data_IF_322286139447
#
_entry.id   IF_322286139447
#
_cell.length_a   1.000
_cell.length_b   1.000
_cell.length_c   1.000
_cell.angle_alpha   90.00
_cell.angle_beta   90.00
_cell.angle_gamma   90.00
#
_symmetry.space_group_name_H-M   'P 1'
#
loop_
_entity.id
_entity.type
_entity.pdbx_description
1 polymer ?
#
# COMPACT_ATOMS: atom_id res chain seq x y z
N UNK A 1 10.05 -42.99 -43.27
CA UNK A 1 9.43 -42.86 -41.88
C UNK A 1 9.38 -41.90 -41.65
N UNK A 2 8.14 -41.46 -40.81
CA UNK A 2 8.09 -40.08 -40.82
C UNK A 2 7.91 -39.90 -38.79
N UNK A 3 8.87 -39.20 -38.06
CA UNK A 3 8.15 -38.99 -36.67
C UNK A 3 8.83 -37.32 -36.64
N UNK A 4 8.16 -36.98 -36.94
CA UNK A 4 7.92 -35.38 -36.02
C UNK A 4 7.59 -35.22 -34.43
N UNK A 5 8.93 -35.53 -33.76
CA UNK A 5 8.46 -35.06 -32.65
C UNK A 5 7.81 -33.62 -32.05
N UNK A 6 6.68 -33.73 -32.21
CA UNK A 6 6.11 -32.44 -31.36
C UNK A 6 6.03 -32.44 -29.82
N UNK A 7 7.18 -31.85 -29.73
CA UNK A 7 7.00 -31.32 -27.70
C UNK A 7 5.99 -30.23 -27.70
N UNK A 8 4.74 -30.60 -27.05
CA UNK A 8 4.01 -30.23 -26.69
C UNK A 8 4.24 -29.14 -25.12
N UNK A 9 5.18 -28.31 -25.72
CA UNK A 9 5.06 -27.48 -24.70
C UNK A 9 3.86 -26.94 -23.62
N UNK A 10 3.08 -27.77 -22.85
CA UNK A 10 2.25 -27.44 -22.34
C UNK A 10 2.76 -26.06 -21.59
N UNK A 11 2.08 -24.58 -21.90
CA UNK A 11 2.47 -23.33 -20.86
C UNK A 11 1.13 -23.73 -20.13
N UNK A 12 2.14 -24.32 -18.76
CA UNK A 12 0.86 -23.57 -17.40
C UNK A 12 0.82 -22.20 -17.56
N UNK A 13 -0.64 -22.05 -17.68
CA UNK A 13 -0.76 -20.50 -17.07
C UNK A 13 -0.64 -20.39 -15.67
N UNK A 14 0.44 -20.21 -15.26
CA UNK A 14 0.27 -19.66 -13.82
C UNK A 14 -0.83 -18.34 -13.81
N UNK A 15 -2.51 -18.62 -13.21
CA UNK A 15 -3.26 -17.75 -13.00
C UNK A 15 -2.41 -16.97 -11.64
N UNK A 16 -1.81 -15.74 -11.96
CA UNK A 16 -1.71 -15.06 -10.71
C UNK A 16 -2.70 -14.19 -10.69
N UNK A 17 -3.55 -14.83 -10.18
CA UNK A 17 -4.96 -14.49 -9.40
C UNK A 17 -4.57 -13.54 -7.80
N UNK A 18 -4.25 -12.54 -8.46
CA UNK A 18 -3.76 -11.07 -7.32
C UNK A 18 -5.66 -10.97 -7.04
N UNK A 19 -5.51 -11.47 -5.24
CA UNK A 19 -6.96 -11.32 -4.54
C UNK A 19 -7.40 -10.12 -4.79
N UNK A 20 -8.66 -9.38 -5.07
CA UNK A 20 -9.19 -8.21 -4.75
C UNK A 20 -9.20 -7.57 -3.47
N UNK A 21 -8.67 -6.45 -2.97
CA UNK A 21 -8.73 -5.89 -1.47
C UNK A 21 -9.79 -4.76 -1.44
N UNK A 22 -10.83 -4.88 -1.10
CA UNK A 22 -12.04 -4.11 -0.93
C UNK A 22 -11.53 -3.05 0.16
N UNK A 23 -11.37 -1.83 -0.10
CA UNK A 23 -10.78 -0.59 0.68
C UNK A 23 -12.51 0.14 1.43
N UNK A 24 -13.39 -0.31 0.25
CA UNK A 24 -14.71 0.58 0.71
C UNK A 24 -15.32 0.73 2.11
N UNK A 25 -14.99 -0.07 3.18
CA UNK A 25 -15.36 0.39 4.43
C UNK A 25 -14.16 1.10 5.11
N UNK A 26 -12.75 1.38 4.31
CA UNK A 26 -11.79 1.82 5.60
C UNK A 26 -12.24 3.40 5.65
N UNK A 27 -12.12 3.54 6.78
CA UNK A 27 -12.17 5.21 7.63
C UNK A 27 -10.51 5.22 7.97
N UNK A 28 -9.70 6.22 6.92
CA UNK A 28 -8.36 6.41 7.13
C UNK A 28 -8.35 7.41 8.56
N UNK A 29 -9.42 7.82 9.62
CA UNK A 29 -9.60 8.54 10.36
C UNK A 29 -9.88 7.45 11.41
N UNK A 30 -9.87 6.76 11.20
CA UNK A 30 -10.57 5.50 12.22
C UNK A 30 -9.44 4.99 13.15
N UNK A 31 -9.31 4.83 13.95
CA UNK A 31 -8.46 4.72 15.15
C UNK A 31 -7.24 3.67 15.09
N UNK A 32 -7.76 2.76 14.26
CA UNK A 32 -7.08 1.42 13.83
C UNK A 32 -6.63 1.26 12.28
N UNK A 33 -7.67 2.19 11.55
CA UNK A 33 -6.60 2.86 10.68
C UNK A 33 -5.21 3.67 10.54
N UNK A 34 -5.55 4.50 11.68
CA UNK A 34 -4.49 5.30 11.81
C UNK A 34 -3.41 4.47 12.50
N UNK A 35 -3.11 3.14 13.27
CA UNK A 35 -2.46 2.23 14.07
C UNK A 35 -1.61 1.44 12.97
N UNK A 36 -2.37 1.12 12.16
CA UNK A 36 -2.06 0.01 10.89
C UNK A 36 -1.15 0.85 10.18
N UNK A 37 -1.53 2.26 9.56
CA UNK A 37 -0.93 2.90 9.00
C UNK A 37 0.38 3.52 9.71
N UNK A 38 0.75 3.98 10.83
CA UNK A 38 1.78 4.17 11.82
C UNK A 38 2.74 3.27 11.78
N UNK A 39 2.59 1.73 11.76
CA UNK A 39 2.93 0.47 11.57
C UNK A 39 3.85 0.44 10.84
N UNK A 40 3.03 0.28 9.36
CA UNK A 40 3.53 0.26 7.90
C UNK A 40 4.56 1.28 7.68
N UNK A 41 4.33 2.83 7.91
CA UNK A 41 5.29 3.39 7.32
C UNK A 41 6.73 3.48 8.62
N UNK A 42 6.27 2.90 9.87
CA UNK A 42 7.44 2.51 10.51
C UNK A 42 8.36 1.47 10.50
N UNK A 43 8.10 0.19 9.56
CA UNK A 43 8.57 -0.26 9.24
C UNK A 43 9.25 -0.07 7.71
N UNK A 44 9.15 1.02 7.39
CA UNK A 44 9.87 1.85 6.40
C UNK A 44 10.84 2.88 6.73
N UNK A 45 10.69 3.45 7.70
CA UNK A 45 11.14 4.28 8.39
C UNK A 45 12.43 3.82 9.52
N UNK A 46 12.61 2.48 9.53
CA UNK A 46 13.29 1.28 10.20
C UNK A 46 14.96 1.88 10.36
N UNK A 47 15.61 2.22 9.29
CA UNK A 47 16.58 2.28 8.86
C UNK A 47 17.29 3.76 8.73
N UNK A 48 15.98 4.60 8.81
CA UNK A 48 16.46 6.45 8.96
C UNK A 48 16.66 6.56 10.52
N UNK A 49 16.15 6.14 11.62
CA UNK A 49 16.44 6.62 12.96
C UNK A 49 15.37 7.38 13.71
N UNK A 50 14.31 7.48 13.16
CA UNK A 50 12.33 7.99 12.98
C UNK A 50 11.93 7.09 12.76
N UNK A 51 11.21 7.85 13.57
CA UNK A 51 9.35 7.01 13.34
C UNK A 51 8.25 8.03 13.60
N UNK A 52 6.96 8.06 13.10
CA UNK A 52 6.11 7.95 13.41
C UNK A 52 5.39 7.93 14.67
N UNK A 53 5.19 8.71 15.44
CA UNK A 53 4.59 8.74 17.14
C UNK A 53 3.01 8.91 16.81
N UNK A 54 2.62 9.84 16.45
CA UNK A 54 1.16 9.80 16.02
C UNK A 54 0.87 10.37 14.63
N UNK A 55 -0.61 9.58 13.92
CA UNK A 55 -1.02 10.43 13.07
C UNK A 55 -2.53 11.30 13.18
N UNK A 56 -2.83 12.11 12.73
CA UNK A 56 -4.16 12.72 13.30
C UNK A 56 -4.49 13.48 11.60
N UNK A 57 -5.83 14.05 11.84
CA UNK A 57 -6.41 14.86 10.96
C UNK A 57 -6.19 14.43 9.28
N UNK A 58 -6.63 12.59 9.62
CA UNK A 58 -6.68 12.35 8.63
C UNK A 58 -7.74 12.22 7.34
N UNK A 59 -8.07 12.12 6.08
CA UNK A 59 -8.87 11.94 5.42
C UNK A 59 -8.45 11.11 4.55
N UNK A 60 -9.80 10.33 3.94
CA UNK A 60 -10.03 9.14 3.20
C UNK A 60 -10.28 10.34 1.63
N UNK A 61 -9.16 10.20 0.49
CA UNK A 61 -9.53 10.75 -0.73
C UNK A 61 -9.60 10.12 -1.65
N UNK A 62 -9.48 8.88 -1.45
CA UNK A 62 -10.21 8.21 -2.81
C UNK A 62 -10.15 6.49 -1.60
N UNK A 63 -11.55 5.72 -2.12
CA UNK A 63 -11.41 4.56 -2.01
C UNK A 63 -12.27 3.53 -2.73
N UNK A 64 -12.04 2.05 -2.52
CA UNK A 64 -13.02 1.21 -3.21
C UNK A 64 -11.90 -0.14 -3.49
N UNK A 65 -12.46 -0.66 -4.74
CA UNK A 65 -11.62 -2.24 -4.87
C UNK A 65 -10.03 -1.84 -5.27
N UNK A 66 -9.17 -2.35 -5.02
CA UNK A 66 -8.01 -2.46 -5.01
C UNK A 66 -7.41 -0.62 -5.05
N UNK A 67 -8.19 -0.15 -4.26
CA UNK A 67 -7.70 1.56 -4.11
C UNK A 67 -8.14 2.27 -2.91
N UNK A 68 -6.68 2.83 -2.07
CA UNK A 68 -7.32 3.72 -0.76
C UNK A 68 -6.00 4.57 -1.41
N UNK A 69 -6.78 5.92 -0.80
CA UNK A 69 -5.94 7.07 -0.56
C UNK A 69 -6.29 7.45 0.72
N UNK A 70 -5.53 7.73 1.16
CA UNK A 70 -5.32 8.74 2.68
C UNK A 70 -4.65 9.80 3.16
N UNK A 71 -5.17 10.79 3.36
CA UNK A 71 -3.87 11.87 3.44
C UNK A 71 -4.63 12.71 4.78
N UNK A 72 -3.12 13.00 5.28
CA UNK A 72 -3.24 13.57 7.17
C UNK A 72 -2.10 13.98 7.32
N UNK A 73 -1.22 14.46 8.65
CA UNK A 73 -0.85 14.57 9.16
C UNK A 73 -0.11 13.64 10.05
N UNK A 74 1.02 13.82 9.75
CA UNK A 74 2.09 12.72 10.91
C UNK A 74 3.01 13.06 11.63
N UNK A 75 3.09 13.23 12.71
CA UNK A 75 4.15 13.58 13.90
C UNK A 75 4.89 12.16 14.08
N UNK A 76 6.38 13.18 13.72
CA UNK A 76 7.72 12.09 13.96
C UNK A 76 8.17 12.33 15.69
N UNK A 77 8.94 11.36 15.55
CA UNK A 77 10.17 11.32 17.15
C UNK A 77 10.85 12.61 16.75
N UNK A 78 11.21 13.12 16.51
CA UNK A 78 11.96 14.49 16.37
C UNK A 78 11.32 15.66 17.22
N UNK A 79 9.78 15.58 16.73
CA UNK A 79 9.00 16.50 16.81
C UNK A 79 8.18 17.04 15.82
N UNK A 80 9.22 16.81 14.63
CA UNK A 80 8.51 17.39 13.43
C UNK A 80 7.03 16.89 13.35
N UNK A 81 6.78 17.71 12.43
CA UNK A 81 5.38 16.94 11.41
C UNK A 81 5.12 17.23 10.24
N UNK A 82 4.57 17.00 9.34
CA UNK A 82 4.41 17.10 7.44
C UNK A 82 2.88 15.89 7.42
N UNK A 83 2.37 16.50 6.19
CA UNK A 83 1.46 16.32 5.51
C UNK A 83 2.20 15.06 4.56
N UNK A 84 1.17 13.60 4.85
CA UNK A 84 1.90 12.32 3.92
C UNK A 84 0.11 12.31 3.48
N UNK A 85 0.66 12.09 2.08
CA UNK A 85 -0.01 10.84 1.17
C UNK A 85 0.39 9.52 1.52
N UNK A 86 -0.84 8.28 1.76
CA UNK A 86 -0.97 7.33 1.87
C UNK A 86 -1.73 6.71 0.66
N UNK A 87 -1.00 5.43 -0.47
CA UNK A 87 -2.00 5.22 -1.55
C UNK A 87 -1.58 3.45 -1.29
N UNK A 88 -2.65 2.81 -1.05
CA UNK A 88 -2.39 1.23 -1.75
C UNK A 88 -3.70 1.21 -2.80
N UNK A 89 -2.37 0.18 -3.52
CA UNK A 89 -2.74 0.06 -4.74
C UNK A 89 -2.01 -1.12 -5.68
N UNK A 90 -2.96 -1.55 -6.74
CA UNK A 90 -2.21 -2.74 -7.33
C UNK A 90 -1.23 -2.26 -8.50
N UNK A 91 0.41 -2.85 -8.42
CA UNK A 91 1.12 -3.08 -9.49
C UNK A 91 0.61 -3.84 -10.87
N UNK A 92 2.22 -3.30 -11.76
CA UNK A 92 1.26 -4.28 -13.09
C UNK A 92 1.53 -5.07 -12.71
N UNK A 93 1.93 -6.61 -11.76
CA UNK A 93 1.44 -7.59 -11.51
C UNK A 93 0.09 -7.93 -10.83
N UNK A 94 -0.23 -7.23 -10.70
CA UNK A 94 -1.43 -6.80 -9.79
C UNK A 94 -1.54 -6.87 -8.38
N UNK A 95 0.22 -7.29 -7.81
CA UNK A 95 0.17 -7.40 -5.84
C UNK A 95 0.10 -5.73 -5.37
N UNK A 96 -1.20 -6.01 -4.66
CA UNK A 96 -0.99 -4.94 -3.51
C UNK A 96 0.59 -4.11 -3.04
N UNK A 97 0.54 -2.36 -3.56
CA UNK A 97 1.58 -2.26 -3.19
C UNK A 97 0.96 -0.97 -2.31
N UNK A 98 1.83 -0.38 -1.27
CA UNK A 98 1.55 0.79 -1.10
C UNK A 98 2.99 1.69 -0.90
N UNK A 99 2.15 3.43 -0.83
CA UNK A 99 3.58 3.90 -0.74
C UNK A 99 2.89 5.59 0.64
N UNK A 100 3.98 5.47 1.12
CA UNK A 100 3.94 6.83 1.79
C UNK A 100 4.49 7.94 1.67
N UNK A 101 3.93 9.14 1.09
CA UNK A 101 4.98 10.47 0.32
C UNK A 101 4.50 11.42 0.91
N UNK A 102 5.72 12.11 1.77
CA UNK A 102 5.51 13.11 1.96
C UNK A 102 4.80 14.30 0.98
N UNK A 103 4.24 15.81 1.68
CA UNK A 103 4.28 16.92 0.63
C UNK A 103 4.92 17.78 1.44
N UNK A 104 5.67 18.16 0.52
CA UNK A 104 6.45 19.77 1.18
C UNK A 104 5.08 20.85 0.83
N UNK A 105 4.50 21.27 1.68
CA UNK A 105 3.88 22.70 1.19
C UNK A 105 5.00 23.82 1.27
#
# INVERSE_FOLDING_TARGET
MLIRLFLVLSFLTFNVFADEVDFSKVDCNSVETRKALIEEYNEILSSYGITVVDSYNQKTIQKGINKLVCYGVYQYSDGSSEYVIYKAYPNSLGELISEFKPINE
#
